data_IF_542703767213
#
_entry.id   IF_542703767213
#
_cell.length_a   1.000
_cell.length_b   1.000
_cell.length_c   1.000
_cell.angle_alpha   90.00
_cell.angle_beta   90.00
_cell.angle_gamma   90.00
#
_symmetry.space_group_name_H-M   'P 1'
#
loop_
_entity.id
_entity.type
_entity.pdbx_description
1 polymer ?
#
# COMPACT_ATOMS: atom_id res chain seq x y z
N UNK A 1 3.96 9.81 29.13
CA UNK A 1 2.37 10.84 28.17
C UNK A 1 1.80 10.15 27.98
N UNK A 2 0.43 10.37 28.12
CA UNK A 2 -0.86 9.27 27.44
C UNK A 2 -1.18 10.18 25.75
N UNK A 3 -1.35 9.09 25.04
CA UNK A 3 -1.73 9.71 23.96
C UNK A 3 -3.41 10.38 23.76
N UNK A 4 -3.21 11.50 23.15
CA UNK A 4 -5.12 12.08 23.38
C UNK A 4 -5.43 11.59 21.99
N UNK A 5 -6.27 10.75 22.23
CA UNK A 5 -6.95 10.29 21.06
C UNK A 5 -8.63 11.07 21.30
N UNK A 6 -9.04 11.94 20.58
CA UNK A 6 -10.50 12.60 20.25
C UNK A 6 -11.46 11.46 20.38
N UNK A 7 -12.13 11.62 21.43
CA UNK A 7 -13.89 10.66 21.61
C UNK A 7 -14.64 10.87 20.82
N UNK A 8 -15.14 9.64 19.91
CA UNK A 8 -15.98 9.41 19.06
C UNK A 8 -17.53 10.46 19.12
N UNK A 9 -17.09 11.13 18.72
CA UNK A 9 -19.19 11.75 17.86
C UNK A 9 -19.82 10.65 17.16
N UNK A 10 -20.96 10.32 17.76
CA UNK A 10 -21.76 9.19 17.42
C UNK A 10 -22.77 9.84 16.15
N UNK A 11 -21.81 9.40 14.95
CA UNK A 11 -22.58 9.46 13.63
C UNK A 11 -24.06 8.53 13.38
N UNK A 12 -25.32 9.12 14.00
CA UNK A 12 -26.12 8.14 14.10
C UNK A 12 -27.37 8.60 13.69
N UNK A 13 -27.60 9.46 13.16
CA UNK A 13 -28.71 10.53 12.25
C UNK A 13 -28.36 11.08 10.88
N UNK A 14 -29.39 10.71 10.22
CA UNK A 14 -29.25 10.83 8.24
C UNK A 14 -29.24 9.36 7.69
N UNK A 15 -29.92 8.61 7.75
CA UNK A 15 -30.19 7.53 6.65
C UNK A 15 -31.72 7.18 6.95
N UNK A 16 -32.80 7.86 6.60
CA UNK A 16 -34.12 7.80 6.34
C UNK A 16 -34.90 8.72 5.58
N UNK A 17 -34.95 8.25 3.77
CA UNK A 17 -36.29 8.38 3.21
C UNK A 17 -35.54 8.43 2.03
N UNK A 18 -35.87 7.65 1.20
CA UNK A 18 -36.41 7.16 -0.23
C UNK A 18 -36.62 5.65 -0.19
N UNK A 19 -37.64 5.03 -0.23
CA UNK A 19 -38.31 3.39 -0.84
C UNK A 19 -39.63 3.69 -0.71
N UNK A 20 -40.26 4.26 -1.91
CA UNK A 20 -41.78 3.94 -2.33
C UNK A 20 -41.96 3.99 -4.45
N UNK A 21 -42.78 3.10 -4.53
CA UNK A 21 -43.33 3.26 -6.07
C UNK A 21 -43.00 3.12 -6.77
N UNK A 22 -42.98 1.89 -7.70
CA UNK A 22 -44.00 1.09 -8.56
C UNK A 22 -43.95 -0.08 -9.39
N UNK A 23 -43.59 -0.99 -9.37
CA UNK A 23 -44.88 -2.26 -9.43
C UNK A 23 -45.40 -1.96 -11.39
N UNK A 24 -45.31 -3.54 -11.66
CA UNK A 24 -46.13 -4.01 -12.76
C UNK A 24 -45.39 -4.43 -13.99
N UNK A 25 -46.07 -5.85 -14.03
CA UNK A 25 -46.34 -6.05 -15.83
C UNK A 25 -44.79 -6.71 -16.91
N UNK A 26 -45.28 -7.50 -17.66
CA UNK A 26 -45.77 -9.04 -17.43
C UNK A 26 -45.06 -9.80 -19.03
N UNK A 27 -45.60 -11.25 -18.96
CA UNK A 27 -45.26 -11.99 -19.84
C UNK A 27 -44.66 -11.98 -21.12
N UNK A 28 -43.70 -13.15 -21.47
CA UNK A 28 -43.35 -14.41 -22.23
C UNK A 28 -43.47 -14.03 -23.53
N UNK A 29 -42.53 -14.41 -24.55
CA UNK A 29 -42.94 -14.59 -25.92
C UNK A 29 -41.40 -15.45 -26.32
N UNK A 30 -41.24 -16.57 -26.96
CA UNK A 30 -40.48 -17.09 -27.57
C UNK A 30 -40.98 -17.07 -28.92
N UNK A 31 -40.38 -16.58 -29.93
CA UNK A 31 -40.06 -17.59 -31.24
C UNK A 31 -38.95 -17.36 -32.28
N UNK A 32 -38.32 -18.31 -32.74
CA UNK A 32 -37.90 -18.43 -34.22
C UNK A 32 -36.94 -17.35 -35.04
N UNK A 33 -36.06 -17.74 -35.24
CA UNK A 33 -34.91 -17.36 -36.54
C UNK A 33 -36.05 -17.85 -37.71
N UNK A 34 -35.50 -17.76 -39.13
CA UNK A 34 -34.13 -17.55 -39.47
C UNK A 34 -34.50 -16.51 -41.17
N UNK A 35 -33.51 -16.69 -41.77
CA UNK A 35 -33.05 -16.38 -43.24
C UNK A 35 -33.04 -14.98 -43.94
N UNK A 36 -32.00 -14.32 -44.54
CA UNK A 36 -31.33 -13.94 -45.67
C UNK A 36 -30.19 -12.95 -45.96
N UNK A 37 -29.03 -13.16 -46.06
CA UNK A 37 -27.95 -12.49 -46.94
C UNK A 37 -28.34 -11.09 -46.93
N UNK A 38 -26.83 -10.54 -47.78
CA UNK A 38 -25.56 -10.28 -47.82
C UNK A 38 -25.06 -8.87 -47.96
N UNK A 39 -24.47 -8.03 -46.86
CA UNK A 39 -23.89 -6.49 -47.41
C UNK A 39 -22.76 -6.43 -47.14
N UNK A 40 -21.83 -6.24 -48.43
CA UNK A 40 -20.31 -5.58 -47.99
C UNK A 40 -20.33 -4.34 -47.91
N UNK A 41 -20.27 -4.07 -46.63
CA UNK A 41 -19.44 -2.47 -46.61
C UNK A 41 -17.93 -2.60 -46.19
N UNK A 42 -17.97 -1.85 -47.74
CA UNK A 42 -16.20 -1.52 -48.04
C UNK A 42 -15.16 -0.76 -46.77
N UNK A 43 -14.84 -1.63 -45.69
CA UNK A 43 -14.05 -0.49 -44.66
C UNK A 43 -13.84 0.74 -45.26
N UNK A 44 -14.00 2.02 -44.66
CA UNK A 44 -13.52 3.63 -44.61
C UNK A 44 -11.92 3.00 -44.03
N UNK A 45 -10.77 3.59 -45.03
CA UNK A 45 -9.38 3.71 -44.46
C UNK A 45 -9.37 4.52 -43.21
N UNK A 46 -8.31 3.85 -42.13
CA UNK A 46 -8.75 4.81 -40.96
C UNK A 46 -8.13 6.78 -41.28
N UNK A 47 -8.89 7.26 -40.18
CA UNK A 47 -8.09 8.53 -40.03
C UNK A 47 -7.40 8.68 -39.87
N UNK A 48 -6.81 9.47 -40.28
CA UNK A 48 -4.93 10.08 -39.98
C UNK A 48 -5.04 10.65 -38.67
N UNK A 49 -4.49 10.05 -37.99
CA UNK A 49 -4.47 11.07 -36.77
C UNK A 49 -3.51 11.79 -36.41
N UNK A 50 -3.86 13.10 -36.52
CA UNK A 50 -2.87 14.53 -36.07
C UNK A 50 -1.62 13.95 -35.24
N UNK A 51 -0.43 14.67 -35.43
CA UNK A 51 0.71 14.22 -34.33
C UNK A 51 0.22 14.99 -32.99
N UNK A 52 0.36 13.71 -32.38
CA UNK A 52 -0.07 14.16 -30.61
C UNK A 52 0.98 15.00 -30.32
N UNK A 53 1.35 16.72 -29.79
CA UNK A 53 2.14 17.13 -29.25
C UNK A 53 2.83 16.26 -28.15
N UNK A 54 4.06 16.27 -27.83
CA UNK A 54 4.42 15.61 -27.38
C UNK A 54 5.09 16.69 -25.93
N UNK A 55 5.16 16.34 -24.62
CA UNK A 55 5.42 16.95 -23.41
C UNK A 55 6.97 15.78 -22.64
N UNK A 56 7.53 16.70 -22.77
CA UNK A 56 8.81 16.01 -22.14
C UNK A 56 8.52 15.88 -20.84
N UNK A 57 9.08 15.01 -19.97
CA UNK A 57 8.38 14.83 -18.24
C UNK A 57 9.91 14.36 -17.54
N UNK A 58 10.52 15.77 -16.86
CA UNK A 58 11.55 14.82 -16.32
C UNK A 58 10.88 14.00 -14.59
N UNK A 59 11.40 13.01 -14.18
CA UNK A 59 10.64 12.45 -13.44
C UNK A 59 11.86 11.67 -12.35
N UNK A 60 11.88 12.25 -10.59
CA UNK A 60 13.08 12.43 -10.02
C UNK A 60 12.26 11.22 -8.60
N UNK A 61 13.59 10.37 -8.02
CA UNK A 61 13.11 9.94 -6.41
C UNK A 61 12.78 11.89 -5.40
N UNK A 62 12.32 11.50 -4.41
CA UNK A 62 12.36 12.58 -3.29
C UNK A 62 14.14 12.97 -2.62
N UNK A 63 14.87 11.69 -3.21
CA UNK A 63 16.13 11.81 -2.86
C UNK A 63 16.86 12.67 -4.06
N UNK A 64 16.35 12.98 -5.25
CA UNK A 64 16.56 13.87 -5.95
C UNK A 64 17.23 13.07 -7.57
N UNK A 65 17.06 12.03 -7.25
CA UNK A 65 17.54 11.21 -8.35
C UNK A 65 17.15 10.46 -9.35
N UNK A 66 17.70 10.91 -10.72
CA UNK A 66 17.25 10.79 -12.03
C UNK A 66 16.39 9.28 -12.25
N UNK A 67 14.93 9.52 -12.63
CA UNK A 67 14.13 8.08 -12.88
C UNK A 67 14.64 7.79 -14.24
N UNK A 68 13.87 8.72 -14.75
CA UNK A 68 13.36 8.84 -16.29
C UNK A 68 13.08 9.83 -16.42
N UNK A 69 13.33 10.29 -17.83
CA UNK A 69 12.85 11.47 -18.74
C UNK A 69 11.56 10.61 -19.92
N UNK A 70 10.35 11.37 -19.56
CA UNK A 70 9.52 10.13 -20.68
C UNK A 70 8.66 11.98 -21.43
N UNK A 71 8.62 10.82 -23.00
CA UNK A 71 8.01 11.95 -23.36
C UNK A 71 6.18 11.25 -23.79
N UNK A 72 5.48 12.28 -23.74
CA UNK A 72 3.96 11.73 -22.79
C UNK A 72 3.12 13.03 -24.04
N UNK A 73 1.62 12.51 -24.62
CA UNK A 73 0.81 13.77 -24.69
C UNK A 73 0.33 14.70 -24.11
N UNK A 74 0.81 16.10 -24.56
CA UNK A 74 0.26 16.90 -23.46
C UNK A 74 -1.02 16.63 -22.64
N UNK A 75 -2.10 16.15 -23.53
CA UNK A 75 -3.45 15.99 -22.83
C UNK A 75 -3.73 14.92 -22.33
N UNK A 76 -2.69 13.82 -22.41
CA UNK A 76 -2.90 12.50 -21.16
C UNK A 76 -2.99 12.67 -19.26
N UNK A 77 -3.70 12.11 -19.17
CA UNK A 77 -3.77 11.61 -17.54
C UNK A 77 -2.67 11.61 -16.87
N UNK A 78 -2.21 11.63 -15.45
CA UNK A 78 -1.52 10.89 -14.86
C UNK A 78 -1.46 9.08 -14.78
N UNK A 79 -2.66 9.00 -14.78
CA UNK A 79 -2.70 7.50 -14.76
C UNK A 79 -2.10 7.30 -16.43
N UNK A 80 -1.71 8.03 -17.60
CA UNK A 80 -1.20 7.16 -18.52
C UNK A 80 0.25 7.59 -18.61
N UNK A 81 0.36 8.59 -17.70
CA UNK A 81 1.83 8.76 -17.79
C UNK A 81 2.75 7.50 -16.65
N UNK A 82 1.87 7.40 -15.30
CA UNK A 82 2.30 5.95 -14.84
C UNK A 82 2.03 4.82 -15.78
N UNK A 83 1.68 4.39 -16.62
CA UNK A 83 1.17 3.24 -17.09
C UNK A 83 2.59 3.11 -18.38
N UNK A 84 2.79 4.86 -19.14
CA UNK A 84 4.35 4.95 -19.33
C UNK A 84 5.62 4.71 -18.89
N UNK A 85 5.60 4.71 -17.66
CA UNK A 85 6.80 4.49 -16.69
C UNK A 85 6.88 2.86 -16.37
N UNK A 86 5.69 2.52 -16.34
CA UNK A 86 5.79 0.64 -16.57
C UNK A 86 5.97 -0.30 -17.69
N UNK A 87 5.49 0.30 -18.88
CA UNK A 87 5.97 0.01 -20.02
C UNK A 87 7.15 0.22 -20.53
N UNK A 88 8.06 1.63 -20.74
CA UNK A 88 9.33 1.25 -20.52
C UNK A 88 10.10 0.81 -19.02
N UNK A 89 9.69 -0.39 -18.49
CA UNK A 89 10.56 -1.07 -17.61
C UNK A 89 11.05 0.04 -16.33
N UNK A 90 11.08 1.02 -16.39
CA UNK A 90 11.89 2.01 -15.15
C UNK A 90 10.60 2.27 -13.99
N UNK A 91 9.81 1.33 -13.98
CA UNK A 91 9.00 1.45 -12.93
C UNK A 91 8.61 -0.13 -12.41
N UNK A 92 8.80 -0.92 -12.13
CA UNK A 92 8.35 -2.33 -11.53
C UNK A 92 7.06 -2.35 -10.90
N UNK A 93 6.62 -1.45 -10.15
CA UNK A 93 5.52 -1.24 -9.14
C UNK A 93 3.64 -1.06 -10.11
N UNK A 94 2.78 -1.52 -9.55
CA UNK A 94 2.02 -0.95 -10.27
C UNK A 94 2.05 0.39 -9.95
N UNK A 95 0.80 1.29 -10.61
CA UNK A 95 0.35 2.63 -11.25
C UNK A 95 -0.03 2.92 -9.80
N UNK A 96 -1.19 2.41 -9.02
CA UNK A 96 -1.70 2.48 -8.00
C UNK A 96 -0.40 2.43 -6.84
N UNK A 97 1.14 2.29 -6.75
CA UNK A 97 1.63 2.34 -6.03
C UNK A 97 2.32 3.61 -5.79
N UNK A 98 2.48 3.78 -7.24
CA UNK A 98 3.28 4.94 -7.78
C UNK A 98 2.25 6.62 -7.33
N UNK A 99 2.84 7.49 -6.59
CA UNK A 99 2.24 8.61 -6.09
C UNK A 99 3.26 9.60 -7.02
N UNK A 100 3.21 10.37 -8.26
CA UNK A 100 3.34 11.63 -8.82
C UNK A 100 3.32 13.00 -7.78
N UNK A 101 4.01 13.94 -7.44
CA UNK A 101 4.18 15.19 -7.06
C UNK A 101 4.67 15.81 -7.67
N UNK A 102 3.74 17.02 -8.17
CA UNK A 102 4.63 18.44 -8.30
C UNK A 102 4.95 19.41 -7.68
N UNK A 103 6.27 19.92 -7.04
CA UNK A 103 6.49 20.22 -5.80
C UNK A 103 5.96 19.78 -4.43
N UNK A 104 5.33 20.35 -3.86
CA UNK A 104 4.23 19.56 -2.55
C UNK A 104 3.48 19.01 -2.98
N UNK A 105 2.55 18.99 -4.14
CA UNK A 105 1.18 18.49 -4.28
C UNK A 105 1.44 17.08 -4.80
N UNK A 106 0.69 16.43 -4.26
CA UNK A 106 -0.28 15.00 -5.00
C UNK A 106 -1.04 15.37 -5.71
N UNK A 107 -0.63 14.51 -7.13
CA UNK A 107 -1.37 14.82 -8.23
C UNK A 107 -2.31 13.13 -8.48
N UNK A 108 -3.53 13.26 -8.90
CA UNK A 108 -4.55 12.29 -8.76
C UNK A 108 -4.39 11.54 -10.49
N UNK A 109 -4.97 10.36 -10.58
CA UNK A 109 -5.06 9.63 -11.29
C UNK A 109 -5.76 10.43 -12.61
N UNK A 110 -6.76 10.70 -12.44
CA UNK A 110 -8.34 11.72 -13.41
C UNK A 110 -7.38 13.10 -13.79
N UNK A 111 -6.03 13.50 -13.25
CA UNK A 111 -5.87 14.90 -13.30
C UNK A 111 -5.12 14.43 -14.67
N UNK A 112 -5.70 15.71 -15.94
CA UNK A 112 -4.84 15.83 -16.92
C UNK A 112 -3.58 16.76 -17.19
N UNK A 113 -2.66 15.87 -17.63
CA UNK A 113 -1.11 16.84 -17.61
C UNK A 113 -1.18 18.58 -18.07
N UNK A 114 -1.90 18.64 -18.89
CA UNK A 114 -2.43 19.88 -19.49
C UNK A 114 -2.66 21.00 -18.64
N UNK A 115 -3.46 20.51 -17.37
CA UNK A 115 -3.90 21.22 -16.09
C UNK A 115 -3.18 21.59 -15.15
N UNK A 116 -1.96 20.91 -15.16
CA UNK A 116 -1.38 20.90 -13.76
C UNK A 116 0.10 21.33 -14.14
N UNK A 117 0.22 20.99 -15.71
CA UNK A 117 1.71 21.53 -16.19
C UNK A 117 1.65 22.57 -17.19
N UNK A 118 1.70 23.79 -16.49
CA UNK A 118 1.62 25.09 -17.66
C UNK A 118 2.57 24.86 -18.68
N UNK A 119 2.51 25.07 -19.64
CA UNK A 119 3.66 25.21 -20.95
C UNK A 119 4.38 26.13 -20.55
N UNK A 120 5.81 26.31 -20.10
CA UNK A 120 6.46 27.43 -19.52
C UNK A 120 8.11 27.35 -19.91
N UNK A 121 8.91 28.39 -20.52
CA UNK A 121 10.09 28.81 -20.58
C UNK A 121 11.10 27.83 -21.14
N UNK A 122 10.88 26.50 -21.72
CA UNK A 122 11.55 25.66 -21.83
C UNK A 122 12.17 24.59 -21.39
N UNK A 123 12.27 24.78 -19.90
CA UNK A 123 12.40 23.33 -18.83
C UNK A 123 11.32 22.70 -18.96
N UNK A 124 12.26 21.49 -19.12
CA UNK A 124 11.04 20.07 -18.91
C UNK A 124 10.75 20.08 -17.47
N UNK A 125 9.07 19.78 -17.57
CA UNK A 125 8.62 19.68 -15.95
C UNK A 125 9.07 18.84 -15.09
N UNK A 126 9.37 19.12 -13.78
CA UNK A 126 10.07 18.01 -12.89
C UNK A 126 8.91 17.48 -12.12
N UNK A 127 8.58 16.29 -12.18
CA UNK A 127 7.71 15.03 -11.00
C UNK A 127 8.56 14.45 -9.90
N UNK A 128 7.98 14.48 -9.02
CA UNK A 128 8.71 13.49 -7.65
C UNK A 128 7.92 12.31 -8.28
N UNK A 129 8.51 11.04 -8.06
CA UNK A 129 8.26 9.84 -8.22
C UNK A 129 8.18 9.62 -6.40
N UNK A 130 6.76 9.31 -5.99
CA UNK A 130 6.95 8.33 -4.52
C UNK A 130 6.21 6.86 -4.71
N UNK A 131 6.83 6.10 -4.19
CA UNK A 131 6.91 4.96 -3.92
C UNK A 131 5.78 4.61 -2.91
N UNK A 132 4.72 4.17 -3.06
CA UNK A 132 4.11 3.55 -1.53
C UNK A 132 4.35 2.31 -0.79
N UNK A 133 5.29 2.06 -0.31
CA UNK A 133 6.21 0.74 -0.14
C UNK A 133 5.20 -0.44 1.13
N UNK A 134 4.30 -0.14 1.37
CA UNK A 134 3.41 -0.76 2.43
C UNK A 134 2.69 -1.95 1.68
N UNK A 135 2.37 -1.75 0.29
CA UNK A 135 1.67 -2.95 -0.26
C UNK A 135 2.58 -4.02 -0.57
N UNK A 136 2.70 -4.75 -0.18
CA UNK A 136 3.15 -6.36 -1.15
C UNK A 136 2.58 -6.39 -2.15
N UNK A 137 3.29 -7.41 -3.21
CA UNK A 137 2.47 -7.09 -4.59
C UNK A 137 1.00 -7.40 -5.14
N UNK A 138 0.54 -7.84 -6.25
CA UNK A 138 -0.70 -7.53 -6.41
C UNK A 138 -1.25 -9.26 -5.89
N UNK A 139 -1.00 -9.38 -4.33
CA UNK A 139 -0.84 -10.69 -4.28
C UNK A 139 -2.25 -10.94 -3.08
N UNK A 140 -3.29 -11.31 -4.06
CA UNK A 140 -5.14 -11.34 -3.21
C UNK A 140 -4.63 -12.31 -2.27
N UNK A 141 -3.97 -11.92 -0.78
CA UNK A 141 -4.19 -13.13 -0.41
C UNK A 141 -5.01 -13.72 -0.21
N UNK A 142 -4.90 -14.93 0.71
CA UNK A 142 -5.95 -16.71 1.16
C UNK A 142 -6.40 -16.50 1.81
N UNK A 143 -7.17 -17.10 2.91
CA UNK A 143 -7.52 -17.71 4.15
C UNK A 143 -6.30 -18.58 4.47
N UNK A 144 -5.65 -18.50 5.29
CA UNK A 144 -4.74 -19.43 5.39
C UNK A 144 -3.07 -18.36 5.44
N UNK A 145 -3.09 -17.53 4.37
CA UNK A 145 -1.87 -16.76 4.28
C UNK A 145 -1.42 -15.77 5.32
N UNK A 146 -0.12 -15.95 5.89
CA UNK A 146 0.58 -14.96 6.48
C UNK A 146 0.58 -13.45 6.03
N UNK A 147 -0.02 -12.52 6.97
CA UNK A 147 0.14 -11.31 6.57
C UNK A 147 0.58 -10.29 7.74
N UNK A 148 1.01 -9.16 7.61
CA UNK A 148 1.68 -8.46 8.42
C UNK A 148 1.06 -7.12 8.33
N UNK A 149 0.11 -6.65 9.67
CA UNK A 149 -0.51 -5.13 9.42
C UNK A 149 0.19 -4.11 9.92
N UNK A 150 0.04 -3.28 9.18
CA UNK A 150 0.79 -1.68 8.92
C UNK A 150 1.05 -1.35 10.43
N UNK A 151 1.98 -0.74 10.98
CA UNK A 151 2.57 -0.33 12.18
C UNK A 151 2.02 1.15 12.35
N UNK A 152 1.89 1.55 11.80
CA UNK A 152 1.29 2.96 11.74
C UNK A 152 -0.49 3.15 12.20
N UNK A 153 -1.07 3.12 13.08
CA UNK A 153 -2.09 2.81 13.71
C UNK A 153 -2.92 3.93 13.30
N UNK A 154 -2.27 5.49 12.91
CA UNK A 154 -3.45 6.21 11.81
C UNK A 154 -3.87 5.99 10.77
N UNK A 155 -2.33 5.52 9.90
CA UNK A 155 -2.59 4.89 8.58
C UNK A 155 -3.87 3.80 8.74
N UNK A 156 -3.40 3.01 9.37
CA UNK A 156 -4.81 1.70 9.49
C UNK A 156 -6.01 2.02 9.64
N UNK A 157 -6.20 3.36 10.82
CA UNK A 157 -7.62 3.86 11.50
C UNK A 157 -8.40 4.26 10.07
N UNK A 158 -7.28 5.43 9.29
CA UNK A 158 -7.93 6.09 8.23
C UNK A 158 -8.22 5.27 6.95
N UNK A 159 -7.69 3.71 7.12
CA UNK A 159 -8.24 3.14 5.86
C UNK A 159 -9.56 2.38 6.18
N UNK A 160 -9.69 2.11 7.40
CA UNK A 160 -11.41 1.85 7.92
C UNK A 160 -12.14 2.69 7.62
N UNK A 161 -12.36 3.60 7.71
CA UNK A 161 -12.90 5.19 7.38
C UNK A 161 -14.57 4.81 6.31
N UNK A 162 -13.53 3.70 5.15
CA UNK A 162 -14.75 3.52 4.30
C UNK A 162 -15.09 1.94 4.78
N UNK A 163 -15.12 1.22 5.89
CA UNK A 163 -15.40 -0.18 6.14
C UNK A 163 -16.71 0.00 6.96
N UNK A 164 -17.26 -1.11 7.19
CA UNK A 164 -18.22 -1.36 8.99
C UNK A 164 -17.63 -1.43 9.77
N UNK A 165 -16.30 -1.73 9.78
CA UNK A 165 -15.65 -1.99 10.68
C UNK A 165 -15.07 -0.64 11.53
N UNK A 166 -15.56 -0.52 12.84
CA UNK A 166 -14.81 0.27 14.07
C UNK A 166 -13.83 0.03 14.27
N UNK A 167 -12.94 1.50 14.54
CA UNK A 167 -11.62 0.82 14.96
C UNK A 167 -11.70 0.74 17.30
N UNK A 168 -11.08 -0.70 17.51
CA UNK A 168 -11.26 -1.04 18.69
C UNK A 168 -9.84 -0.80 19.40
N UNK A 169 -10.18 -0.31 20.59
CA UNK A 169 -8.73 -0.07 21.28
C UNK A 169 -7.76 -1.20 21.51
N UNK A 170 -8.26 -2.46 21.28
CA UNK A 170 -7.57 -3.68 21.11
C UNK A 170 -6.75 -3.96 19.82
N UNK A 171 -7.13 -3.31 18.83
CA UNK A 171 -6.53 -3.12 17.66
C UNK A 171 -4.92 -2.62 17.40
N UNK A 172 -5.07 -1.78 18.61
CA UNK A 172 -3.15 -1.34 18.85
C UNK A 172 -1.83 -2.56 19.02
N UNK A 173 -2.95 -3.37 19.71
CA UNK A 173 -2.00 -4.61 19.68
C UNK A 173 -2.07 -5.47 18.27
N UNK A 174 -2.30 -4.90 17.78
CA UNK A 174 -2.04 -5.79 16.41
C UNK A 174 -1.24 -4.84 15.33
N UNK A 175 -1.04 -4.20 15.59
CA UNK A 175 -0.48 -3.11 15.15
C UNK A 175 1.18 -3.50 14.56
N UNK A 176 1.65 -4.21 13.69
CA UNK A 176 3.05 -4.33 13.19
C UNK A 176 3.30 -5.62 13.33
N UNK A 177 1.86 -6.41 13.88
CA UNK A 177 2.27 -7.63 14.01
C UNK A 177 2.24 -8.73 12.62
N UNK A 178 2.30 -10.12 12.75
CA UNK A 178 2.04 -10.67 11.42
C UNK A 178 0.71 -11.41 12.25
N UNK A 179 -0.54 -11.79 11.34
CA UNK A 179 -1.21 -12.57 11.40
C UNK A 179 -1.87 -13.72 10.49
N UNK A 180 -2.27 -15.02 10.64
CA UNK A 180 -3.03 -15.79 9.67
C UNK A 180 -3.92 -15.51 9.22
N UNK A 181 -4.33 -14.57 7.99
CA UNK A 181 -5.65 -14.55 7.32
C UNK A 181 -6.97 -15.43 7.77
N UNK A 182 -7.98 -15.35 8.25
CA UNK A 182 -8.84 -16.14 8.91
C UNK A 182 -10.19 -15.88 8.31
N UNK A 183 -10.54 -14.65 7.50
CA UNK A 183 -11.31 -14.81 5.81
C UNK A 183 -10.86 -13.58 5.12
N UNK A 184 -11.81 -13.83 4.26
CA UNK A 184 -12.10 -13.10 3.17
C UNK A 184 -13.44 -12.39 2.88
N UNK A 185 -13.92 -11.43 3.54
CA UNK A 185 -15.41 -10.69 3.52
C UNK A 185 -15.24 -9.80 2.42
N UNK A 186 -14.88 -9.68 1.40
CA UNK A 186 -14.98 -9.12 0.41
C UNK A 186 -13.59 -8.54 -0.63
N UNK A 187 -13.93 -8.57 -1.82
CA UNK A 187 -12.64 -8.12 -2.89
C UNK A 187 -12.14 -7.13 -2.04
N UNK A 188 -10.97 -6.90 -1.72
CA UNK A 188 -9.67 -5.78 -1.41
C UNK A 188 -10.00 -5.83 0.15
N UNK A 189 -10.41 -6.81 1.19
CA UNK A 189 -10.50 -7.01 2.61
C UNK A 189 -10.31 -8.08 2.82
N UNK A 190 -9.28 -8.34 4.15
CA UNK A 190 -9.08 -9.53 4.75
C UNK A 190 -9.42 -9.43 6.09
N UNK A 191 -9.82 -10.43 6.77
CA UNK A 191 -10.08 -10.94 7.90
C UNK A 191 -9.18 -11.20 8.85
N UNK A 192 -8.75 -10.54 10.01
CA UNK A 192 -7.38 -10.94 11.20
C UNK A 192 -8.17 -11.87 12.10
N UNK A 193 -7.59 -12.13 12.86
CA UNK A 193 -7.64 -12.54 14.38
C UNK A 193 -8.48 -11.15 15.05
N UNK A 194 -9.83 -11.81 15.53
CA UNK A 194 -9.74 -10.85 16.81
C UNK A 194 -8.65 -10.29 17.69
N UNK A 195 -8.24 -9.54 18.31
CA UNK A 195 -7.49 -9.56 19.19
C UNK A 195 -7.92 -9.57 20.78
N UNK A 196 -8.98 -9.84 21.11
CA UNK A 196 -10.04 -9.37 21.89
C UNK A 196 -10.75 -10.49 22.01
N UNK A 197 -10.35 -11.71 22.55
CA UNK A 197 -11.15 -13.13 21.76
C UNK A 197 -12.02 -13.28 23.18
N UNK A 198 -12.33 -12.43 24.37
CA UNK A 198 -13.22 -12.34 25.18
C UNK A 198 -14.66 -11.52 24.57
N UNK A 199 -14.62 -10.51 23.41
CA UNK A 199 -15.35 -10.29 22.64
C UNK A 199 -15.78 -11.27 21.78
N UNK A 200 -16.72 -11.72 22.12
CA UNK A 200 -17.95 -12.69 21.56
C UNK A 200 -18.29 -12.29 20.06
N UNK A 201 -18.55 -10.53 20.27
CA UNK A 201 -19.15 -10.00 18.86
C UNK A 201 -18.36 -10.32 17.62
N UNK A 202 -17.50 -10.19 17.55
CA UNK A 202 -16.92 -10.49 16.54
C UNK A 202 -15.74 -11.54 16.63
N UNK A 203 -15.76 -12.58 15.15
CA UNK A 203 -15.02 -13.50 15.37
C UNK A 203 -13.42 -13.04 15.07
N UNK A 204 -13.53 -12.05 13.92
CA UNK A 204 -12.58 -11.76 12.95
C UNK A 204 -12.37 -10.04 12.66
N UNK A 205 -11.51 -9.43 12.33
CA UNK A 205 -11.59 -7.79 12.52
C UNK A 205 -11.20 -7.68 10.69
N UNK A 206 -12.09 -7.03 10.47
CA UNK A 206 -11.81 -6.51 8.73
C UNK A 206 -11.07 -5.36 9.00
N UNK A 207 -9.79 -5.63 8.28
CA UNK A 207 -8.60 -4.38 7.47
C UNK A 207 -8.84 -4.61 6.07
N UNK A 208 -8.50 -3.59 5.30
CA UNK A 208 -8.37 -3.59 3.63
C UNK A 208 -6.94 -3.70 3.28
N UNK A 209 -7.08 -4.65 2.12
CA UNK A 209 -5.54 -5.06 1.78
C UNK A 209 -4.20 -4.15 1.61
N UNK A 210 -4.42 -2.87 1.78
CA UNK A 210 -3.90 -1.82 1.77
C UNK A 210 -3.15 -1.55 2.66
N UNK A 211 -3.42 -2.19 3.82
CA UNK A 211 -2.73 -1.69 5.07
C UNK A 211 -2.44 -3.13 5.75
N UNK A 212 -2.30 -4.19 4.66
CA UNK A 212 -1.82 -5.38 4.86
C UNK A 212 -0.39 -5.92 3.90
N UNK A 213 0.76 -6.67 4.52
CA UNK A 213 1.79 -6.90 3.64
C UNK A 213 1.48 -8.30 3.72
N UNK A 214 2.23 -9.16 2.62
CA UNK A 214 2.80 -10.29 2.98
C UNK A 214 3.78 -10.39 4.17
N UNK A 215 2.86 -11.56 4.94
CA UNK A 215 3.96 -11.52 6.45
C UNK A 215 5.59 -12.26 5.98
N UNK A 216 6.21 -12.10 7.11
CA UNK A 216 7.55 -13.16 7.07
C UNK A 216 7.65 -13.91 8.59
N UNK A 217 7.38 -15.28 8.66
CA UNK A 217 7.37 -15.98 9.33
C UNK A 217 8.94 -15.79 10.07
N UNK A 218 9.40 -15.47 10.81
CA UNK A 218 10.42 -14.76 11.35
C UNK A 218 11.09 -16.04 12.37
N UNK A 219 12.17 -16.58 12.47
CA UNK A 219 12.79 -17.48 13.50
C UNK A 219 14.26 -16.97 13.98
N UNK A 220 14.67 -18.26 15.58
CA UNK A 220 15.68 -17.44 15.27
C UNK A 220 16.67 -17.91 15.05
N UNK A 221 18.01 -17.51 14.52
CA UNK A 221 19.11 -17.45 13.83
C UNK A 221 18.76 -16.87 12.02
N UNK A 222 17.89 -16.19 11.47
CA UNK A 222 17.22 -16.12 10.40
C UNK A 222 17.96 -14.40 10.41
N UNK A 223 18.81 -13.93 9.65
CA UNK A 223 19.36 -12.64 9.04
C UNK A 223 18.35 -11.76 8.81
N UNK A 224 18.19 -10.11 9.83
CA UNK A 224 17.18 -9.70 9.27
C UNK A 224 17.57 -8.06 9.32
N UNK A 225 17.28 -7.35 8.75
CA UNK A 225 17.57 -5.83 8.34
C UNK A 225 16.69 -5.11 9.02
N UNK A 226 17.37 -4.14 9.67
CA UNK A 226 16.74 -3.60 10.13
C UNK A 226 16.12 -2.32 9.46
N UNK A 227 14.76 -1.41 10.07
CA UNK A 227 14.31 -0.26 9.33
C UNK A 227 15.66 1.16 9.00
N UNK A 228 15.59 1.23 7.96
CA UNK A 228 16.48 2.11 7.97
C UNK A 228 16.08 3.95 8.50
N UNK A 229 14.94 4.18 8.33
CA UNK A 229 14.57 5.27 9.28
C UNK A 229 13.92 5.18 10.53
N UNK A 230 15.15 5.92 11.65
CA UNK A 230 14.75 6.67 12.88
C UNK A 230 13.27 6.27 13.08
N UNK A 231 12.42 7.41 12.75
CA UNK A 231 10.69 7.76 12.61
C UNK A 231 10.14 6.50 12.65
N UNK A 232 10.41 5.51 11.36
CA UNK A 232 9.67 4.27 11.40
C UNK A 232 9.91 3.57 12.77
N UNK A 233 11.16 3.13 12.82
CA UNK A 233 11.44 2.73 14.22
C UNK A 233 11.04 3.31 15.32
N UNK A 234 10.90 4.48 15.78
CA UNK A 234 10.11 5.25 16.87
C UNK A 234 8.65 4.55 17.26
N UNK A 235 7.99 5.15 15.53
CA UNK A 235 6.54 4.67 15.58
C UNK A 235 6.44 3.70 16.16
N UNK A 236 7.17 2.12 15.56
CA UNK A 236 7.00 0.83 16.14
C UNK A 236 7.22 0.83 17.56
N UNK A 237 8.34 1.58 18.44
CA UNK A 237 8.26 1.57 19.70
C UNK A 237 7.05 2.03 20.42
N UNK A 238 6.29 2.71 19.96
CA UNK A 238 4.73 3.24 20.64
C UNK A 238 3.81 2.33 20.75
N UNK A 239 3.86 1.29 19.68
CA UNK A 239 2.77 0.19 19.74
C UNK A 239 3.25 -1.20 20.76
N UNK A 240 4.82 -0.94 21.41
CA UNK A 240 4.94 -2.19 22.65
C UNK A 240 5.24 -1.48 23.86
N UNK A 241 5.45 -1.94 24.76
CA UNK A 241 6.37 -1.11 25.82
C UNK A 241 7.70 -1.51 26.38
N UNK A 242 8.59 -1.27 24.81
CA UNK A 242 9.76 -0.71 24.55
C UNK A 242 10.20 0.25 24.59
N UNK A 243 11.19 0.60 25.23
CA UNK A 243 11.66 1.87 25.10
C UNK A 243 12.92 2.24 23.93
N UNK A 244 13.15 3.17 22.93
CA UNK A 244 13.73 3.71 22.04
C UNK A 244 15.03 3.94 22.57
N UNK A 245 16.31 3.44 22.46
CA UNK A 245 17.66 3.77 22.88
C UNK A 245 18.25 4.91 21.54
N UNK A 246 19.07 5.89 22.64
CA UNK A 246 19.93 6.75 21.29
C UNK A 246 20.91 5.89 19.88
N UNK A 247 21.26 4.71 21.38
CA UNK A 247 22.82 3.70 20.39
C UNK A 247 22.07 2.79 19.69
N UNK A 248 20.71 2.84 19.74
CA UNK A 248 20.05 1.91 18.53
C UNK A 248 20.38 2.80 17.12
N UNK A 249 19.75 3.86 17.16
CA UNK A 249 20.35 4.41 15.49
C UNK A 249 21.83 3.79 14.72
N UNK A 250 22.58 3.48 15.22
CA UNK A 250 23.97 2.48 14.89
C UNK A 250 22.97 1.46 13.94
N UNK A 251 22.11 0.56 14.20
CA UNK A 251 21.36 -0.50 14.06
C UNK A 251 20.38 -0.32 12.64
N UNK A 252 20.54 0.44 12.32
CA UNK A 252 19.18 1.40 11.64
C UNK A 252 20.11 0.85 10.19
N UNK A 253 19.12 0.56 9.06
CA UNK A 253 19.31 -0.24 8.04
C UNK A 253 20.84 -1.02 8.24
N UNK A 254 21.33 -1.83 9.28
CA UNK A 254 22.13 -2.67 8.98
C UNK A 254 21.39 -4.19 9.24
N UNK A 255 22.40 -5.44 9.29
CA UNK A 255 21.98 -6.65 9.46
C UNK A 255 22.22 -7.43 10.63
N UNK A 256 21.45 -7.71 10.87
CA UNK A 256 21.57 -9.01 12.62
C UNK A 256 20.61 -10.41 12.21
N UNK A 257 21.56 -11.27 12.82
CA UNK A 257 21.14 -12.21 13.08
C UNK A 257 20.18 -12.33 14.38
N UNK A 258 18.67 -12.67 14.27
CA UNK A 258 17.84 -12.91 15.44
C UNK A 258 18.45 -14.30 16.73
N UNK A 259 18.41 -13.59 17.53
CA UNK A 259 18.83 -14.61 18.80
C UNK A 259 18.03 -14.74 19.86
N UNK A 260 17.12 -14.18 20.03
CA UNK A 260 15.49 -14.65 20.51
C UNK A 260 14.48 -13.92 20.14
N UNK A 261 13.08 -15.01 19.72
CA UNK A 261 11.96 -14.36 19.71
C UNK A 261 10.94 -14.85 20.56
N UNK A 262 10.08 -13.57 21.26
CA UNK A 262 9.16 -13.67 22.04
C UNK A 262 7.75 -14.15 21.27
N UNK A 263 6.60 -14.66 22.05
CA UNK A 263 5.91 -14.85 22.01
C UNK A 263 4.58 -13.48 21.31
N UNK A 264 5.32 -12.20 21.53
CA UNK A 264 4.41 -11.15 21.96
C UNK A 264 5.27 -10.21 20.27
N UNK A 265 5.42 -11.07 19.45
CA UNK A 265 6.09 -10.07 17.98
C UNK A 265 7.19 -9.19 18.35
N UNK A 266 8.25 -9.68 19.50
CA UNK A 266 9.02 -9.00 19.59
C UNK A 266 10.72 -10.22 19.21
N UNK A 267 11.48 -9.31 19.06
CA UNK A 267 12.61 -10.01 18.64
C UNK A 267 13.95 -9.56 19.31
N UNK A 268 14.45 -10.39 19.42
CA UNK A 268 16.26 -9.91 20.09
C UNK A 268 17.39 -9.80 19.16
N UNK A 269 17.94 -9.03 18.87
CA UNK A 269 19.52 -8.91 18.18
C UNK A 269 20.47 -8.05 18.91
N UNK A 270 21.18 -8.58 18.24
CA UNK A 270 23.02 -8.11 19.34
C UNK A 270 22.56 -6.73 19.32
N UNK A 271 23.27 -6.40 20.97
CA UNK A 271 23.66 -4.98 21.73
C UNK A 271 24.83 -4.58 21.15
N UNK A 272 24.82 -3.71 20.42
CA UNK A 272 26.42 -2.87 19.86
C UNK A 272 27.03 -2.94 20.82
N UNK A 273 26.64 -2.10 22.05
CA UNK A 273 27.71 -2.00 23.44
C UNK A 273 27.51 -3.28 24.24
N UNK A 274 26.64 -4.58 23.99
CA UNK A 274 27.46 -5.53 24.93
C UNK A 274 26.03 -5.66 25.86
N UNK A 275 25.07 -4.53 26.29
CA UNK A 275 24.92 -4.57 27.45
C UNK A 275 23.10 -5.07 27.23
N UNK A 276 22.82 -5.62 28.07
CA UNK A 276 21.75 -5.80 28.48
C UNK A 276 21.47 -7.68 28.29
N UNK A 277 22.97 -8.22 28.36
CA UNK A 277 23.17 -9.48 28.39
C UNK A 277 23.46 -9.76 26.78
N UNK A 278 24.01 -8.53 25.88
CA UNK A 278 24.43 -9.02 24.50
C UNK A 278 22.75 -8.91 23.83
N UNK A 279 21.47 -8.14 24.05
CA UNK A 279 20.74 -8.84 23.43
C UNK A 279 19.88 -7.03 23.36
N UNK A 280 19.31 -6.65 22.53
CA UNK A 280 18.11 -5.86 22.65
C UNK A 280 17.13 -6.14 21.96
N UNK A 281 15.81 -5.55 22.32
CA UNK A 281 14.41 -5.85 21.91
C UNK A 281 13.95 -4.74 21.17
N UNK A 282 13.24 -5.17 19.99
CA UNK A 282 12.92 -4.74 19.02
C UNK A 282 11.44 -5.29 18.63
N UNK A 283 10.48 -4.34 18.10
CA UNK A 283 9.24 -5.15 17.48
C UNK A 283 9.40 -5.31 16.06
N UNK A 284 8.53 -6.70 15.74
CA UNK A 284 8.82 -6.87 14.79
C UNK A 284 8.78 -6.41 13.56
N UNK A 285 7.66 -5.32 13.43
CA UNK A 285 7.76 -4.51 12.78
C UNK A 285 8.72 -3.39 12.21
N UNK A 286 9.92 -3.56 13.17
CA UNK A 286 11.32 -2.77 13.03
C UNK A 286 12.63 -3.47 12.00
N UNK A 287 11.69 -4.76 11.54
CA UNK A 287 12.91 -5.96 10.96
C UNK A 287 12.40 -6.23 9.70
N UNK A 288 13.11 -7.09 8.86
CA UNK A 288 12.44 -7.59 7.36
C UNK A 288 13.83 -8.88 7.38
N UNK A 289 13.49 -10.05 6.94
CA UNK A 289 14.45 -11.12 7.04
C UNK A 289 15.24 -10.78 5.39
N UNK A 290 16.13 -10.74 5.38
CA UNK A 290 17.52 -10.73 4.42
C UNK A 290 17.41 -11.76 3.49
N UNK A 291 16.93 -12.32 2.28
CA UNK A 291 16.64 -13.40 1.51
C UNK A 291 15.37 -13.25 0.81
N UNK A 292 14.38 -12.70 1.31
CA UNK A 292 13.34 -12.30 0.91
C UNK A 292 13.69 -10.78 -0.10
N UNK A 293 13.62 -10.96 -1.56
CA UNK A 293 13.72 -10.26 -2.56
C UNK A 293 13.66 -8.67 -2.11
N UNK A 294 15.02 -8.50 -1.37
CA UNK A 294 15.28 -7.29 -1.15
C UNK A 294 16.60 -6.91 -2.58
N UNK A 295 17.00 -7.75 -2.92
CA UNK A 295 18.46 -7.35 -3.27
C UNK A 295 18.51 -8.07 -5.22
N UNK A 296 18.14 -8.02 -5.98
CA UNK A 296 18.13 -8.38 -7.52
C UNK A 296 18.32 -6.65 -8.14
N UNK A 297 19.42 -5.73 -7.68
CA UNK A 297 19.61 -4.94 -8.71
C UNK A 297 20.72 -4.13 -7.63
N UNK A 298 21.83 -4.68 -7.54
CA UNK A 298 23.52 -4.47 -7.56
C UNK A 298 24.24 -5.57 -8.36
N UNK A 299 24.90 -5.68 -9.48
CA UNK A 299 25.07 -6.27 -9.85
C UNK A 299 26.68 -5.79 -9.54
N UNK A 300 28.07 -6.49 -8.22
CA UNK A 300 29.20 -6.50 -8.36
C UNK A 300 29.74 -7.01 -9.14
N UNK A 301 29.68 -5.60 -9.77
CA UNK A 301 31.36 -5.92 -10.73
C UNK A 301 32.45 -6.22 -10.29
N UNK A 302 33.11 -7.24 -10.70
CA UNK A 302 34.62 -7.46 -9.69
C UNK A 302 35.50 -7.29 -11.49
#
# INVERSE_FOLDING_TARGET
>A
LKPFWPQAVNARAILAQASSLQDTRDMGGTFCLPWICPFLKHAAPPESAAPKELVELKIRTLAGEDIATLGVPADCTFAAVKAELRASGRASLPSSRLRLLLGHRVLTDGQRLSDVVAPGDGAPPELVLMRIQWKSEDVDFKVGDLVQLHYDGNTVFESLAGTDQPWLEAMNEMLGRTFYVRSKPGPGLVGLPNPDAAQRAWQDVVFPESVVRAGEELAKGDIVRMLASEEAVKRSFETVNYVWHFLMRGMLGQEFPILEMTSQGIVALPSPDGSQGGRWYFPVSCVSRVGADFEAVVPRQK
#
